data_IF_347498537750
#
_entry.id   IF_347498537750
#
_cell.length_a   1.000
_cell.length_b   1.000
_cell.length_c   1.000
_cell.angle_alpha   90.00
_cell.angle_beta   90.00
_cell.angle_gamma   90.00
#
_symmetry.space_group_name_H-M   'P 1'
#
loop_
_entity.id
_entity.type
_entity.pdbx_description
1 polymer ?
#
# COMPACT_ATOMS: atom_id res chain seq x y z
N UNK A 1 51.50 -9.28 19.30
CA UNK A 1 51.92 -8.99 20.70
C UNK A 1 52.19 -9.70 21.99
N UNK A 2 50.77 -10.27 22.39
CA UNK A 2 50.58 -11.78 23.11
C UNK A 2 51.02 -12.75 22.67
N UNK A 3 50.76 -13.47 21.79
CA UNK A 3 51.89 -14.42 20.99
C UNK A 3 53.40 -14.65 20.90
N UNK A 4 53.92 -13.39 20.49
CA UNK A 4 55.42 -13.26 20.12
C UNK A 4 55.64 -13.07 22.19
N UNK A 5 54.98 -12.76 22.92
CA UNK A 5 55.79 -12.98 24.19
C UNK A 5 55.73 -14.56 24.68
N UNK A 6 54.73 -14.98 24.58
CA UNK A 6 54.29 -16.21 24.57
C UNK A 6 55.79 -17.06 23.90
N UNK A 7 55.94 -16.91 22.94
CA UNK A 7 57.06 -17.66 22.12
C UNK A 7 58.52 -17.47 22.78
N UNK A 8 58.71 -16.24 23.11
CA UNK A 8 59.73 -15.77 23.76
C UNK A 8 59.88 -16.43 24.81
N UNK A 9 58.83 -16.24 25.93
CA UNK A 9 59.02 -17.19 27.13
C UNK A 9 59.10 -19.03 27.26
N UNK A 10 58.97 -19.37 26.04
CA UNK A 10 59.24 -20.69 25.41
C UNK A 10 60.47 -21.33 24.80
N UNK A 11 61.10 -19.66 24.35
CA UNK A 11 62.45 -20.67 24.00
C UNK A 11 63.18 -20.32 25.18
N UNK A 12 63.01 -19.12 25.38
CA UNK A 12 63.87 -18.91 26.77
C UNK A 12 64.26 -19.91 27.89
N UNK A 13 63.59 -20.75 27.74
CA UNK A 13 63.45 -22.04 28.95
C UNK A 13 64.83 -22.59 28.81
N UNK A 14 65.44 -22.64 27.39
CA UNK A 14 66.73 -23.25 27.26
C UNK A 14 68.17 -22.15 27.66
N UNK A 15 68.68 -22.76 28.50
CA UNK A 15 69.69 -21.78 28.99
C UNK A 15 71.24 -22.49 28.80
N UNK A 16 72.45 -21.91 28.72
CA UNK A 16 73.61 -22.39 28.95
C UNK A 16 74.43 -21.53 29.42
N UNK A 17 75.47 -22.07 30.48
CA UNK A 17 76.32 -21.70 31.64
C UNK A 17 77.65 -22.14 30.83
N UNK A 18 78.57 -21.28 30.65
CA UNK A 18 80.13 -22.17 29.63
C UNK A 18 81.18 -20.93 30.01
N UNK A 19 82.26 -21.28 29.42
CA UNK A 19 83.23 -20.59 29.78
C UNK A 19 84.09 -20.11 28.72
N UNK A 20 84.56 -19.11 28.11
CA UNK A 20 85.46 -19.02 26.97
C UNK A 20 86.32 -18.56 27.40
N UNK A 21 87.74 -18.79 26.65
CA UNK A 21 88.72 -18.31 26.71
C UNK A 21 89.18 -16.28 26.58
N UNK A 22 90.09 -15.98 26.90
CA UNK A 22 90.24 -14.28 27.05
C UNK A 22 90.46 -13.59 25.75
N UNK A 23 90.72 -14.91 24.48
CA UNK A 23 90.89 -14.79 23.17
C UNK A 23 89.33 -14.17 22.34
N UNK A 24 88.07 -14.34 22.72
CA UNK A 24 87.02 -14.20 22.79
C UNK A 24 86.53 -12.64 23.59
N UNK A 25 87.15 -12.08 23.38
CA UNK A 25 86.79 -10.77 24.50
C UNK A 25 85.86 -9.57 23.42
N UNK A 26 85.43 -9.55 22.22
CA UNK A 26 84.51 -9.31 21.32
C UNK A 26 83.17 -9.43 21.34
N UNK A 27 82.95 -10.36 22.54
CA UNK A 27 81.48 -11.37 22.64
C UNK A 27 80.78 -10.24 23.91
N UNK A 28 80.24 -9.49 23.83
CA UNK A 28 79.11 -8.87 24.99
C UNK A 28 77.83 -9.26 25.46
N UNK A 29 77.06 -8.89 26.65
CA UNK A 29 75.79 -8.82 26.29
C UNK A 29 74.68 -8.58 25.10
N UNK A 30 74.06 -9.38 25.18
CA UNK A 30 73.08 -9.36 23.81
C UNK A 30 73.24 -9.65 22.13
N UNK A 31 74.86 -10.39 22.55
CA UNK A 31 74.98 -10.91 21.38
C UNK A 31 74.75 -11.91 21.44
N UNK A 32 74.76 -12.72 19.80
CA UNK A 32 74.30 -13.56 19.39
C UNK A 32 75.19 -14.54 18.83
N UNK A 33 75.09 -15.95 19.91
CA UNK A 33 76.22 -16.87 19.57
C UNK A 33 75.84 -18.09 18.64
N UNK A 34 76.29 -18.74 18.07
CA UNK A 34 75.88 -20.29 17.37
C UNK A 34 76.89 -21.02 18.07
N UNK A 35 75.85 -22.01 19.07
CA UNK A 35 76.98 -23.05 19.91
C UNK A 35 76.90 -24.19 19.44
N UNK A 36 77.47 -25.15 19.07
CA UNK A 36 77.59 -26.53 18.54
C UNK A 36 77.78 -27.45 20.10
N UNK A 37 76.78 -27.92 20.07
CA UNK A 37 76.71 -29.08 21.31
C UNK A 37 76.00 -30.26 21.11
N UNK A 38 76.38 -31.58 21.23
CA UNK A 38 75.60 -32.93 21.07
C UNK A 38 74.81 -32.62 19.67
N UNK A 39 75.71 -32.62 18.76
CA UNK A 39 75.37 -32.32 17.03
C UNK A 39 74.96 -32.01 17.15
N UNK A 40 74.21 -30.49 17.67
CA UNK A 40 73.06 -29.83 17.41
C UNK A 40 73.87 -28.39 17.40
N UNK A 41 73.67 -27.57 16.22
CA UNK A 41 73.91 -25.85 16.47
C UNK A 41 72.55 -25.30 16.96
N UNK A 42 73.07 -24.58 18.11
CA UNK A 42 71.83 -23.73 18.68
C UNK A 42 71.72 -22.22 18.52
N UNK A 43 71.15 -21.25 18.36
CA UNK A 43 71.50 -19.81 18.53
C UNK A 43 71.12 -19.40 19.81
N UNK A 44 72.26 -19.11 20.89
CA UNK A 44 72.09 -18.24 22.52
C UNK A 44 72.65 -17.11 21.85
N UNK A 45 71.62 -16.09 22.98
CA UNK A 45 71.87 -14.70 23.47
C UNK A 45 72.33 -14.78 24.43
N UNK A 46 73.51 -13.99 24.66
CA UNK A 46 74.56 -13.30 25.69
C UNK A 46 73.46 -12.91 26.62
N UNK A 47 73.21 -13.21 28.19
CA UNK A 47 72.78 -12.24 29.24
C UNK A 47 73.57 -11.80 30.00
N UNK A 48 74.42 -12.55 30.51
CA UNK A 48 75.43 -11.70 31.22
C UNK A 48 76.61 -12.78 30.92
N UNK A 49 78.15 -11.90 31.02
CA UNK A 49 79.22 -12.11 31.06
C UNK A 49 80.22 -11.34 32.00
N UNK A 50 80.98 -12.36 32.69
CA UNK A 50 81.57 -12.01 34.11
C UNK A 50 83.03 -12.70 33.20
N UNK A 51 84.35 -11.40 33.77
CA UNK A 51 85.54 -11.40 33.30
C UNK A 51 86.37 -11.73 34.81
N UNK A 52 86.76 -13.07 34.98
CA UNK A 52 87.64 -13.59 35.94
C UNK A 52 88.76 -14.19 34.39
N UNK A 53 89.85 -15.23 35.63
CA UNK A 53 90.37 -16.16 34.72
C UNK A 53 89.87 -16.56 33.58
N UNK A 54 88.91 -16.82 33.51
CA UNK A 54 87.95 -17.02 32.13
C UNK A 54 87.02 -15.90 31.83
N UNK A 55 86.63 -15.96 30.98
CA UNK A 55 84.67 -15.10 30.74
C UNK A 55 83.70 -16.00 30.93
N UNK A 56 83.26 -15.71 32.18
CA UNK A 56 82.09 -16.55 31.92
C UNK A 56 80.91 -16.39 31.75
N UNK A 57 80.12 -16.87 31.33
CA UNK A 57 78.93 -16.51 29.95
C UNK A 57 77.53 -17.58 30.59
N UNK A 58 76.38 -16.38 30.88
CA UNK A 58 75.03 -17.21 30.93
C UNK A 58 74.55 -16.69 29.44
N UNK A 59 74.27 -17.76 28.78
CA UNK A 59 73.26 -17.30 27.69
C UNK A 59 71.69 -18.08 27.62
N UNK A 60 70.82 -17.69 26.64
CA UNK A 60 69.62 -17.95 26.54
C UNK A 60 69.08 -18.70 25.45
N UNK A 61 68.59 -19.62 25.06
CA UNK A 61 68.57 -19.57 23.62
C UNK A 61 67.31 -18.55 23.18
N UNK A 62 67.57 -18.13 22.25
CA UNK A 62 67.08 -17.17 20.81
C UNK A 62 66.65 -17.78 19.79
N UNK A 63 65.44 -17.58 19.21
CA UNK A 63 64.84 -17.60 17.82
C UNK A 63 64.94 -16.78 17.14
N UNK A 64 65.20 -16.19 15.68
CA UNK A 64 65.07 -15.37 15.09
C UNK A 64 63.61 -15.78 14.30
N UNK A 65 63.40 -16.63 13.76
CA UNK A 65 61.89 -16.62 13.28
C UNK A 65 60.64 -16.10 14.54
N UNK A 66 60.69 -16.25 15.44
CA UNK A 66 59.63 -15.88 16.52
C UNK A 66 59.60 -14.01 16.77
N UNK A 67 60.71 -13.27 16.13
CA UNK A 67 60.35 -11.82 15.93
C UNK A 67 59.57 -11.90 14.32
N UNK A 68 59.69 -11.99 13.03
CA UNK A 68 59.20 -12.16 12.06
C UNK A 68 57.70 -12.34 12.24
N UNK A 69 56.73 -12.46 13.02
CA UNK A 69 55.55 -12.92 13.03
C UNK A 69 54.76 -11.50 12.48
N UNK A 70 53.90 -11.77 11.46
CA UNK A 70 53.24 -11.12 10.69
C UNK A 70 52.01 -10.54 11.52
N UNK A 71 51.22 -8.86 11.47
CA UNK A 71 50.26 -9.24 12.58
C UNK A 71 49.75 -9.64 12.10
N UNK A 72 48.50 -10.14 12.68
CA UNK A 72 46.80 -10.77 12.63
C UNK A 72 45.90 -9.21 11.17
N UNK A 73 45.44 -10.23 10.53
CA UNK A 73 44.16 -10.19 9.69
C UNK A 73 43.54 -8.46 10.29
N UNK A 74 43.16 -7.45 10.14
CA UNK A 74 42.68 -6.15 10.63
C UNK A 74 40.86 -6.73 10.87
N UNK A 75 40.18 -6.85 12.06
CA UNK A 75 39.26 -7.03 11.16
C UNK A 75 38.36 -5.84 10.79
N UNK A 76 37.72 -6.25 9.24
CA UNK A 76 36.69 -5.38 9.08
C UNK A 76 36.04 -4.89 9.69
N UNK A 77 35.80 -3.23 9.84
CA UNK A 77 34.91 -2.17 10.64
C UNK A 77 34.27 -1.84 9.31
N UNK A 78 32.43 -2.24 9.26
CA UNK A 78 32.00 -1.75 8.19
C UNK A 78 31.35 -0.18 9.54
N UNK A 79 31.04 0.69 9.10
CA UNK A 79 30.31 1.82 9.32
C UNK A 79 29.05 1.70 8.87
N UNK A 80 27.75 1.29 9.59
CA UNK A 80 26.60 1.24 9.42
C UNK A 80 26.19 3.06 8.67
N UNK A 81 25.98 2.64 7.37
CA UNK A 81 25.43 3.96 7.10
C UNK A 81 23.37 4.15 7.84
N UNK A 82 23.98 5.69 8.18
CA UNK A 82 21.89 5.68 8.47
C UNK A 82 21.18 5.18 7.30
N UNK A 83 20.19 4.67 7.82
CA UNK A 83 19.11 4.79 6.87
C UNK A 83 18.36 5.92 6.68
N UNK A 84 18.05 6.29 5.66
CA UNK A 84 17.26 7.68 5.26
C UNK A 84 16.08 6.97 5.00
N UNK A 85 14.75 7.67 5.28
CA UNK A 85 13.97 7.41 4.62
C UNK A 85 13.27 8.55 3.77
N UNK A 86 12.43 8.44 2.55
CA UNK A 86 12.02 9.27 1.93
C UNK A 86 10.84 9.73 2.13
N UNK A 87 9.63 10.70 1.64
CA UNK A 87 8.14 10.56 1.42
C UNK A 87 7.65 9.60 0.99
N UNK A 88 6.96 9.06 1.84
CA UNK A 88 6.39 7.82 1.00
C UNK A 88 5.10 7.83 0.12
N UNK A 89 5.24 7.38 -0.61
CA UNK A 89 3.74 7.68 -1.27
C UNK A 89 2.40 7.43 -1.02
N UNK A 90 1.19 8.26 -0.26
CA UNK A 90 0.12 7.87 0.08
C UNK A 90 -0.67 8.17 -0.66
N UNK A 91 -1.75 7.08 -0.27
CA UNK A 91 -3.22 7.00 -1.16
C UNK A 91 -4.06 6.94 -0.22
N UNK A 92 -5.21 8.14 -0.62
CA UNK A 92 -6.46 8.23 0.88
C UNK A 92 -7.75 7.48 -0.35
N UNK A 93 -8.12 6.52 0.55
CA UNK A 93 -9.26 5.91 -1.12
C UNK A 93 -10.62 5.79 0.10
N UNK A 94 -11.89 6.97 -0.38
CA UNK A 94 -12.91 6.98 0.06
C UNK A 94 -13.55 6.10 -0.67
N UNK A 95 -14.30 4.88 -0.27
CA UNK A 95 -14.78 3.80 -1.35
C UNK A 95 -16.08 3.55 -0.82
N UNK A 96 -16.40 2.51 -1.49
CA UNK A 96 -17.84 1.78 -1.18
C UNK A 96 -17.06 0.60 -0.11
N UNK A 97 -18.35 0.66 1.17
CA UNK A 97 -17.34 -0.14 1.98
C UNK A 97 -16.88 -2.08 0.86
N UNK A 98 -15.97 -2.34 1.26
CA UNK A 98 -15.38 -3.46 0.76
C UNK A 98 -15.35 -4.94 1.59
N UNK A 99 -15.25 -4.49 3.12
CA UNK A 99 -15.10 -5.49 3.69
C UNK A 99 -16.19 -5.60 5.53
N UNK A 100 -16.39 -6.40 6.01
CA UNK A 100 -17.25 -6.02 7.42
C UNK A 100 -16.09 -5.42 8.21
N UNK A 101 -15.11 -5.88 9.18
CA UNK A 101 -14.64 -5.51 9.53
C UNK A 101 -14.37 -4.02 9.71
N UNK A 102 -14.69 -3.04 8.51
CA UNK A 102 -14.52 -1.49 8.93
C UNK A 102 -15.98 -1.07 9.09
N UNK A 103 -15.86 -0.02 9.48
CA UNK A 103 -17.31 0.87 9.47
C UNK A 103 -17.42 1.54 8.01
N UNK A 104 -18.34 1.30 6.84
CA UNK A 104 -18.66 1.66 5.97
C UNK A 104 -18.64 3.41 5.21
N UNK A 105 -18.79 4.59 6.74
CA UNK A 105 -18.35 5.57 6.47
C UNK A 105 -16.90 5.96 6.53
N UNK A 106 -15.83 4.91 6.90
CA UNK A 106 -14.23 5.08 7.14
C UNK A 106 -13.64 5.19 5.75
N UNK A 107 -12.87 6.05 5.50
CA UNK A 107 -11.54 5.52 4.64
C UNK A 107 -10.39 4.84 4.80
N UNK A 108 -10.04 4.22 3.82
CA UNK A 108 -8.90 3.68 3.52
C UNK A 108 -7.74 4.53 3.02
N UNK A 109 -6.36 4.11 3.73
CA UNK A 109 -5.02 4.83 3.57
C UNK A 109 -4.16 3.70 2.99
N UNK A 110 -3.29 3.66 1.89
CA UNK A 110 -2.19 3.13 1.51
C UNK A 110 -0.95 3.69 1.44
N UNK A 111 0.22 3.36 2.15
CA UNK A 111 1.23 3.97 1.88
C UNK A 111 2.19 2.81 1.47
N UNK A 112 3.38 3.39 0.53
CA UNK A 112 4.39 2.79 0.06
C UNK A 112 5.42 3.98 0.11
N UNK A 113 6.85 2.52 0.63
CA UNK A 113 8.44 3.31 0.55
C UNK A 113 9.03 2.60 0.63
N UNK A 114 10.42 3.44 -0.07
CA UNK A 114 11.45 2.30 -0.16
C UNK A 114 12.53 3.12 0.57
N UNK A 115 13.21 2.53 1.20
CA UNK A 115 13.00 1.40 2.48
C UNK A 115 11.72 1.86 3.13
N UNK A 116 11.23 0.61 3.76
CA UNK A 116 10.00 0.71 4.44
C UNK A 116 10.47 0.96 5.56
N UNK A 117 9.88 1.88 6.63
CA UNK A 117 10.93 2.10 7.81
C UNK A 117 9.44 1.04 8.76
N UNK A 118 8.70 0.62 8.65
CA UNK A 118 8.67 -0.74 10.08
C UNK A 118 7.28 -0.28 9.87
N UNK A 119 6.84 0.78 10.24
CA UNK A 119 5.40 1.43 11.13
C UNK A 119 5.00 2.98 10.31
N UNK A 120 4.41 3.16 9.60
CA UNK A 120 3.81 4.33 9.06
C UNK A 120 2.74 5.03 10.23
N UNK A 121 2.78 6.17 10.37
CA UNK A 121 2.39 7.28 11.40
C UNK A 121 1.08 8.23 10.32
N UNK A 122 0.34 8.38 10.79
CA UNK A 122 -0.74 9.15 10.12
C UNK A 122 -1.01 10.33 11.38
N UNK A 123 -0.88 11.54 10.90
CA UNK A 123 -1.24 12.28 11.64
C UNK A 123 -2.19 13.06 10.71
N UNK A 124 -3.14 13.85 11.80
CA UNK A 124 -4.47 14.77 11.21
C UNK A 124 -4.07 16.41 11.58
N UNK A 125 -4.98 17.08 11.18
CA UNK A 125 -4.95 18.36 11.55
C UNK A 125 -6.24 19.76 10.97
N UNK A 126 -6.51 20.30 11.50
CA UNK A 126 -7.63 21.70 11.08
C UNK A 126 -6.93 22.60 10.31
N UNK A 127 -5.79 22.52 11.40
CA UNK A 127 -4.49 24.00 10.37
C UNK A 127 -3.08 23.17 9.68
N UNK A 128 -2.24 24.07 9.47
CA UNK A 128 -1.21 23.43 9.61
C UNK A 128 0.01 23.39 10.27
N UNK A 129 -0.67 23.59 11.56
CA UNK A 129 0.15 22.96 12.64
C UNK A 129 -0.81 22.42 13.64
N UNK A 130 -0.47 21.82 15.06
CA UNK A 130 -0.99 21.04 15.94
C UNK A 130 -1.66 19.34 15.41
N UNK A 131 -0.89 18.96 14.59
CA UNK A 131 -1.34 17.56 14.31
C UNK A 131 -1.06 16.60 15.28
N UNK A 132 -1.93 15.96 15.68
CA UNK A 132 -2.56 14.97 16.19
C UNK A 132 -2.49 13.65 15.94
N UNK A 133 -2.39 12.61 16.42
CA UNK A 133 -1.79 11.09 15.81
C UNK A 133 -2.96 10.34 15.60
N UNK A 134 -3.87 10.17 14.82
CA UNK A 134 -4.77 9.05 13.81
C UNK A 134 -4.77 7.58 14.59
N UNK A 135 -3.69 7.32 13.66
CA UNK A 135 -3.48 5.69 13.85
C UNK A 135 -2.13 5.61 12.96
N UNK A 136 -1.63 4.42 13.61
CA UNK A 136 -0.34 4.21 13.01
C UNK A 136 -0.57 2.13 12.35
N UNK A 137 0.07 1.84 11.48
CA UNK A 137 0.17 1.00 10.58
C UNK A 137 1.37 0.54 10.05
N UNK A 138 1.88 -1.25 9.68
CA UNK A 138 2.93 -2.02 9.73
C UNK A 138 3.20 -2.55 8.39
N UNK A 139 2.34 -2.34 7.31
CA UNK A 139 2.15 -3.11 6.12
C UNK A 139 2.07 -1.78 4.98
N UNK A 140 2.85 -2.23 4.11
CA UNK A 140 3.48 -1.99 2.25
C UNK A 140 2.09 -2.20 1.77
N UNK A 141 1.73 -1.24 1.36
CA UNK A 141 0.74 -1.52 0.03
C UNK A 141 1.22 -1.47 -1.37
N UNK A 142 0.75 -2.32 -2.19
CA UNK A 142 0.59 -2.41 -3.35
C UNK A 142 0.39 -1.22 -4.08
N UNK A 143 0.80 -0.12 -4.64
CA UNK A 143 0.64 0.74 -5.44
C UNK A 143 1.39 0.98 -6.69
N UNK A 144 0.45 2.16 -8.00
CA UNK A 144 1.16 1.54 -8.81
C UNK A 144 0.10 2.82 -9.97
N UNK A 145 0.18 2.57 -11.15
CA UNK A 145 -0.39 3.54 -11.84
C UNK A 145 -0.94 2.82 -13.07
N UNK A 146 -1.68 3.51 -13.83
CA UNK A 146 -1.70 3.11 -15.82
C UNK A 146 -1.01 3.42 -16.18
N UNK A 147 -0.50 2.12 -17.34
CA UNK A 147 0.40 2.64 -18.52
C UNK A 147 -0.33 2.95 -19.28
N UNK A 148 -1.63 2.81 -19.96
CA UNK A 148 -2.75 3.34 -20.73
C UNK A 148 -3.78 3.85 -20.11
N UNK A 149 -4.41 4.79 -21.22
CA UNK A 149 -6.13 4.50 -21.00
C UNK A 149 -6.59 3.45 -20.60
N UNK A 150 -7.40 3.49 -20.05
CA UNK A 150 -8.60 2.12 -19.83
C UNK A 150 -10.20 3.04 -20.28
N UNK A 151 -10.84 2.14 -21.41
CA UNK A 151 -12.71 2.96 -21.45
C UNK A 151 -13.26 2.14 -20.79
N UNK A 152 -14.74 2.31 -20.57
CA UNK A 152 -15.49 1.91 -20.39
C UNK A 152 -15.90 0.26 -20.88
N UNK A 153 -16.00 -0.17 -20.16
CA UNK A 153 -16.63 -1.92 -20.01
C UNK A 153 -17.63 -2.55 -19.54
N UNK A 154 -17.70 -3.28 -20.26
CA UNK A 154 -19.51 -4.08 -19.83
C UNK A 154 -19.46 -3.96 -18.17
N UNK A 155 -20.33 -3.92 -17.51
CA UNK A 155 -20.61 -4.14 -16.15
C UNK A 155 -21.80 -5.14 -15.76
N UNK A 156 -21.65 -5.43 -14.96
CA UNK A 156 -22.40 -7.03 -14.50
C UNK A 156 -22.12 -8.29 -15.36
N UNK A 157 -21.11 -8.35 -15.85
CA UNK A 157 -20.32 -9.66 -16.68
C UNK A 157 -18.62 -9.34 -16.95
N UNK A 158 -18.13 -10.47 -17.31
CA UNK A 158 -16.45 -10.32 -17.79
C UNK A 158 -16.94 -9.18 -18.85
N UNK A 159 -15.67 -8.39 -18.47
CA UNK A 159 -15.04 -7.49 -19.50
C UNK A 159 -14.15 -8.35 -20.32
N UNK A 160 -14.06 -8.78 -21.64
CA UNK A 160 -12.98 -9.83 -22.23
C UNK A 160 -12.42 -8.85 -23.33
N UNK A 161 -12.64 -7.30 -23.05
CA UNK A 161 -12.72 -6.87 -24.56
C UNK A 161 -11.55 -5.86 -24.15
N UNK A 162 -11.41 -4.99 -22.54
CA UNK A 162 -10.28 -4.64 -22.31
C UNK A 162 -9.53 -4.92 -21.81
N UNK A 163 -8.04 -4.24 -21.66
CA UNK A 163 -7.11 -4.48 -21.00
C UNK A 163 -6.72 -3.96 -19.63
N UNK A 164 -6.46 -3.72 -18.93
CA UNK A 164 -5.92 -3.23 -17.72
C UNK A 164 -4.50 -3.16 -17.06
N UNK A 165 -3.83 -2.26 -17.95
CA UNK A 165 -1.75 -2.38 -18.06
C UNK A 165 -1.63 -1.47 -17.01
N UNK A 166 -1.16 -2.17 -15.89
CA UNK A 166 -0.53 -2.06 -14.31
C UNK A 166 0.95 -1.45 -14.26
N UNK A 167 1.48 -0.29 -13.88
CA UNK A 167 2.83 -0.43 -13.17
C UNK A 167 3.03 -0.69 -12.12
N UNK A 168 3.13 -1.69 -11.45
CA UNK A 168 3.53 -1.76 -9.77
C UNK A 168 4.74 -1.04 -9.30
N UNK A 169 4.78 -0.03 -7.85
CA UNK A 169 5.68 0.08 -7.03
C UNK A 169 6.90 -0.73 -6.79
N UNK A 170 6.12 -1.99 -5.29
CA UNK A 170 6.47 -3.15 -5.67
C UNK A 170 5.63 -4.35 -5.31
N UNK A 171 6.01 -5.67 -5.64
CA UNK A 171 5.35 -6.45 -5.12
C UNK A 171 4.64 -7.46 -6.55
N UNK A 172 4.07 -8.20 -6.77
CA UNK A 172 3.23 -9.24 -7.75
C UNK A 172 2.15 -9.35 -7.63
N UNK A 173 1.45 -9.65 -8.94
CA UNK A 173 0.00 -10.21 -9.28
C UNK A 173 0.17 -11.31 -9.95
N UNK A 174 -0.94 -12.18 -9.26
CA UNK A 174 -0.62 -13.58 -10.35
C UNK A 174 -2.45 -13.54 -10.79
N UNK A 175 -2.69 -14.72 -11.29
CA UNK A 175 -3.67 -14.85 -12.11
C UNK A 175 -4.72 -15.81 -11.10
N UNK A 176 -5.59 -15.80 -10.84
CA UNK A 176 -7.02 -16.12 -9.72
C UNK A 176 -7.74 -16.98 -10.58
N UNK A 177 -8.32 -18.13 -9.94
CA UNK A 177 -9.84 -18.89 -10.36
C UNK A 177 -10.83 -18.15 -10.31
N UNK A 178 -11.49 -18.39 -10.81
CA UNK A 178 -13.50 -17.86 -11.36
C UNK A 178 -13.54 -17.42 -9.60
N UNK A 179 -13.48 -18.78 -9.03
CA UNK A 179 -14.06 -18.91 -7.83
C UNK A 179 -13.39 -18.13 -6.82
N UNK A 180 -12.15 -17.47 -6.55
CA UNK A 180 -11.01 -16.66 -5.88
C UNK A 180 -11.67 -15.51 -6.17
N UNK A 181 -11.67 -14.93 -7.75
CA UNK A 181 -12.47 -13.95 -7.80
C UNK A 181 -13.41 -13.20 -7.57
N UNK A 182 -14.52 -14.27 -7.74
CA UNK A 182 -15.85 -14.10 -7.04
C UNK A 182 -15.67 -13.93 -5.90
N UNK A 183 -14.74 -14.56 -5.00
CA UNK A 183 -14.70 -14.45 -3.37
C UNK A 183 -13.98 -13.08 -3.21
N UNK A 184 -13.70 -11.84 -4.30
CA UNK A 184 -12.83 -10.42 -4.04
C UNK A 184 -11.70 -10.44 -4.28
N UNK A 185 -10.94 -11.67 -4.61
CA UNK A 185 -9.64 -11.52 -5.01
C UNK A 185 -9.11 -10.79 -6.39
N UNK A 186 -7.94 -9.95 -6.16
CA UNK A 186 -7.37 -9.41 -7.39
C UNK A 186 -8.54 -8.10 -7.63
N UNK A 187 -8.80 -7.65 -6.75
CA UNK A 187 -9.35 -6.12 -6.53
C UNK A 187 -8.70 -5.22 -6.38
N UNK A 188 -8.83 -4.04 -7.56
CA UNK A 188 -7.99 -2.54 -7.45
C UNK A 188 -9.08 -2.04 -7.53
N UNK A 189 -8.53 -0.64 -6.64
CA UNK A 189 -9.13 0.44 -7.07
C UNK A 189 -8.72 1.77 -7.88
N UNK A 190 -9.01 2.10 -8.90
CA UNK A 190 -8.57 3.00 -10.04
C UNK A 190 -8.92 4.06 -9.95
N UNK A 191 -8.11 5.11 -9.89
CA UNK A 191 -8.78 6.42 -10.04
C UNK A 191 -8.81 7.12 -11.36
N UNK A 192 -10.23 7.16 -11.21
CA UNK A 192 -10.38 7.23 -12.97
C UNK A 192 -10.13 8.92 -13.05
N UNK A 193 -10.59 9.89 -11.87
CA UNK A 193 -10.70 11.19 -11.48
C UNK A 193 -10.02 11.54 -10.22
N UNK A 194 -9.71 12.93 -9.98
CA UNK A 194 -9.74 13.13 -8.28
C UNK A 194 -10.29 12.53 -7.69
N UNK A 195 -10.57 11.90 -6.48
CA UNK A 195 -11.08 11.68 -5.85
C UNK A 195 -12.40 10.16 -5.91
N UNK A 196 -12.10 9.89 -7.51
CA UNK A 196 -13.13 8.83 -8.05
C UNK A 196 -12.47 8.14 -7.98
N UNK A 197 -13.22 7.06 -7.65
CA UNK A 197 -12.28 5.11 -7.49
C UNK A 197 -13.50 4.76 -8.46
N UNK A 198 -13.03 3.87 -9.34
CA UNK A 198 -13.42 2.71 -10.04
C UNK A 198 -12.94 1.16 -9.30
N UNK A 199 -13.90 0.25 -8.76
CA UNK A 199 -13.46 -1.33 -7.96
C UNK A 199 -13.62 -2.15 -9.41
N UNK A 200 -12.23 -2.48 -9.25
CA UNK A 200 -11.72 -3.77 -11.17
C UNK A 200 -11.75 -4.86 -10.54
N UNK A 201 -11.78 -6.11 -10.65
CA UNK A 201 -11.38 -6.90 -10.25
C UNK A 201 -10.70 -8.19 -11.29
N UNK A 202 -9.21 -8.44 -11.85
CA UNK A 202 -9.23 -9.32 -12.63
C UNK A 202 -9.07 -11.13 -13.06
N UNK A 203 -9.27 -11.44 -13.56
CA UNK A 203 -8.98 -12.88 -13.20
C UNK A 203 -7.70 -13.47 -13.81
N UNK A 204 -6.97 -12.90 -14.61
CA UNK A 204 -5.58 -13.10 -15.38
C UNK A 204 -4.88 -11.87 -15.36
N UNK A 205 -3.43 -12.46 -14.73
CA UNK A 205 -2.46 -11.29 -14.66
C UNK A 205 -1.63 -11.70 -15.62
N UNK A 206 -0.27 -11.23 -16.37
CA UNK A 206 0.58 -11.42 -16.96
C UNK A 206 1.37 -10.53 -16.64
N UNK A 207 2.57 -10.65 -16.74
CA UNK A 207 3.86 -9.91 -16.09
C UNK A 207 4.59 -9.51 -17.71
N UNK A 208 4.53 -8.60 -17.99
CA UNK A 208 5.01 -8.27 -19.22
C UNK A 208 6.07 -7.31 -19.83
N UNK A 209 6.69 -6.65 -18.66
CA UNK A 209 7.73 -5.71 -18.16
C UNK A 209 7.81 -5.91 -17.07
N UNK A 210 9.67 -5.62 -16.36
CA UNK A 210 9.39 -5.05 -14.75
C UNK A 210 8.82 -4.57 -14.10
N UNK A 211 7.61 -4.83 -13.01
CA UNK A 211 6.87 -4.64 -12.43
C UNK A 211 5.32 -3.92 -13.21
N UNK A 212 5.22 -4.26 -14.97
CA UNK A 212 4.40 -4.21 -15.65
C UNK A 212 3.29 -5.33 -15.63
N UNK A 213 2.05 -4.78 -15.50
CA UNK A 213 1.29 -6.38 -15.53
C UNK A 213 0.18 -6.09 -16.57
N UNK A 214 -0.30 -7.03 -17.44
CA UNK A 214 -1.28 -7.22 -18.46
C UNK A 214 -2.40 -7.44 -17.66
N UNK A 215 -3.88 -6.69 -16.75
CA UNK A 215 -4.64 -7.70 -16.40
C UNK A 215 -5.77 -7.49 -17.91
N UNK A 216 -6.24 -9.08 -17.56
CA UNK A 216 -7.60 -9.19 -18.01
C UNK A 216 -8.61 -10.17 -17.74
N UNK A 217 -10.33 -10.27 -18.40
CA UNK A 217 -10.88 -10.82 -17.36
C UNK A 217 -11.47 -10.43 -16.58
N UNK A 218 -11.85 -8.91 -17.04
CA UNK A 218 -12.03 -7.90 -15.75
C UNK A 218 -13.33 -8.07 -15.46
N UNK A 219 -13.72 -7.75 -14.43
CA UNK A 219 -14.79 -7.58 -13.63
C UNK A 219 -14.66 -6.12 -13.19
N UNK A 220 -15.57 -5.07 -13.77
CA UNK A 220 -15.56 -3.98 -14.05
C UNK A 220 -16.62 -2.87 -13.07
N UNK A 221 -16.65 -1.64 -12.28
CA UNK A 221 -17.69 -1.41 -11.41
C UNK A 221 -18.08 -2.32 -10.78
N UNK A 222 -17.19 -2.65 -9.85
CA UNK A 222 -17.88 -3.39 -8.53
C UNK A 222 -18.08 -2.37 -6.98
N UNK A 223 -18.94 -3.08 -6.65
CA UNK A 223 -19.74 -2.68 -5.45
C UNK A 223 -19.66 -1.12 -5.67
N UNK A 224 -20.72 -0.96 -6.93
CA UNK A 224 -21.63 0.29 -7.19
C UNK A 224 -20.88 1.64 -7.47
N UNK A 225 -19.45 1.06 -8.17
CA UNK A 225 -18.72 2.48 -8.80
C UNK A 225 -18.66 2.59 -10.52
N UNK A 226 -19.88 1.57 -10.87
CA UNK A 226 -19.89 1.57 -12.42
C UNK A 226 -20.22 3.28 -13.02
N UNK A 227 -20.37 4.25 -12.02
CA UNK A 227 -20.74 5.67 -12.17
C UNK A 227 -19.36 6.35 -12.63
N UNK A 228 -18.37 5.19 -11.96
CA UNK A 228 -16.90 6.01 -11.46
C UNK A 228 -15.83 6.06 -12.21
N UNK A 229 -16.50 4.80 -14.03
CA UNK A 229 -15.83 4.17 -14.84
C UNK A 229 -15.10 5.67 -15.41
N UNK A 230 -14.08 5.72 -15.76
CA UNK A 230 -13.32 7.06 -16.26
C UNK A 230 -13.37 6.63 -17.71
N UNK A 231 -13.80 7.59 -19.29
CA UNK A 231 -14.36 7.54 -20.26
C UNK A 231 -13.22 8.67 -21.14
N UNK A 232 -11.55 8.20 -20.82
CA UNK A 232 -11.03 7.25 -20.88
C UNK A 232 -10.90 7.43 -19.08
N UNK A 233 -10.47 6.25 -18.24
CA UNK A 233 -9.47 6.63 -16.73
C UNK A 233 -8.06 6.70 -17.41
N UNK A 234 -7.38 7.93 -17.44
CA UNK A 234 -6.30 8.16 -17.97
C UNK A 234 -4.94 7.55 -18.05
N UNK A 235 -3.95 6.95 -18.64
CA UNK A 235 -2.87 6.35 -18.21
C UNK A 235 -1.93 7.71 -17.38
N UNK A 236 -1.14 7.07 -16.04
CA UNK A 236 -0.76 7.68 -14.80
C UNK A 236 -1.93 7.70 -13.75
N UNK A 237 -2.81 7.29 -14.39
CA UNK A 237 -4.08 7.33 -13.20
C UNK A 237 -3.64 6.32 -11.90
N UNK A 238 -3.83 6.46 -10.37
CA UNK A 238 -3.05 5.73 -9.73
C UNK A 238 -4.11 4.09 -9.52
N UNK A 239 -3.48 3.49 -8.61
CA UNK A 239 -3.64 1.68 -8.87
C UNK A 239 -3.26 1.35 -7.45
N UNK A 240 -4.64 0.92 -6.80
CA UNK A 240 -4.25 -0.01 -5.63
C UNK A 240 -4.81 -1.02 -5.16
N UNK A 241 -4.18 -1.78 -5.16
CA UNK A 241 -4.47 -2.87 -4.81
C UNK A 241 -5.23 -3.37 -3.44
N UNK A 242 -6.63 -4.20 -3.23
CA UNK A 242 -7.44 -3.84 -2.02
C UNK A 242 -7.10 -5.16 -1.30
N UNK A 243 -6.22 -5.11 -0.57
CA UNK A 243 -6.19 -5.98 0.27
C UNK A 243 -5.46 -5.83 1.68
N UNK A 244 -5.38 -6.90 2.39
CA UNK A 244 -4.97 -6.61 3.63
C UNK A 244 -4.09 -5.45 4.36
N UNK A 245 -2.96 -5.05 3.21
CA UNK A 245 -2.10 -4.21 3.70
C UNK A 245 -2.81 -3.08 3.73
N UNK A 246 -4.04 -2.79 3.34
CA UNK A 246 -4.78 -1.19 3.46
C UNK A 246 -5.04 -1.35 5.23
N UNK A 247 -4.88 0.48 5.26
CA UNK A 247 -5.31 0.72 6.81
C UNK A 247 -6.79 1.43 6.76
N UNK A 248 -7.86 1.14 8.18
CA UNK A 248 -8.56 2.13 7.68
C UNK A 248 -8.17 3.34 8.85
N UNK A 249 -8.96 4.54 8.25
CA UNK A 249 -8.92 5.66 9.11
C UNK A 249 -9.76 6.13 10.00
N UNK A 250 -9.34 5.90 11.74
CA UNK A 250 -10.27 5.99 11.83
C UNK A 250 -11.36 7.35 12.61
N UNK A 251 -12.10 7.32 11.37
CA UNK A 251 -12.97 8.98 10.82
C UNK A 251 -14.04 8.40 11.44
N UNK A 252 -14.65 9.68 12.14
CA UNK A 252 -15.81 9.90 12.83
C UNK A 252 -16.76 10.49 11.98
N UNK A 253 -18.09 10.18 12.30
CA UNK A 253 -19.35 9.90 11.13
C UNK A 253 -19.49 12.01 11.13
N UNK A 254 -19.27 12.49 12.64
CA UNK A 254 -19.34 14.36 12.62
C UNK A 254 -18.15 15.06 11.72
N UNK A 255 -17.29 14.12 11.63
CA UNK A 255 -16.23 14.69 10.72
C UNK A 255 -15.98 14.75 9.36
N UNK A 256 -17.09 14.06 8.74
CA UNK A 256 -17.23 14.01 7.47
C UNK A 256 -17.89 15.26 6.80
N UNK A 257 -16.72 15.34 5.54
CA UNK A 257 -17.15 16.67 4.55
C UNK A 257 -16.15 17.77 5.42
N UNK A 258 -15.29 18.24 6.31
CA UNK A 258 -14.39 18.45 6.46
C UNK A 258 -13.22 18.42 6.01
N UNK A 259 -12.45 19.70 5.47
CA UNK A 259 -11.06 19.09 4.93
C UNK A 259 -10.26 19.17 5.66
N UNK A 260 -8.99 18.09 6.13
CA UNK A 260 -7.54 17.95 6.91
C UNK A 260 -6.86 18.15 6.39
N UNK A 261 -6.26 18.74 7.11
CA UNK A 261 -4.28 18.42 6.59
C UNK A 261 -3.78 16.88 7.19
N UNK A 262 -3.33 16.72 6.67
CA UNK A 262 -2.72 15.29 6.95
C UNK A 262 -0.73 15.21 6.55
N UNK A 263 -0.31 14.53 7.82
CA UNK A 263 1.05 14.05 8.11
C UNK A 263 1.18 12.88 7.72
N UNK A 264 1.93 12.15 6.84
CA UNK A 264 2.05 10.47 6.55
C UNK A 264 3.23 10.49 6.72
N UNK A 265 4.12 9.25 7.16
CA UNK A 265 5.26 9.45 7.43
C UNK A 265 6.00 8.30 8.14
N UNK A 266 7.14 7.71 8.47
CA UNK A 266 8.05 7.38 9.61
C UNK A 266 7.34 7.36 11.20
N UNK A 267 7.14 6.04 11.80
CA UNK A 267 6.49 6.76 12.89
C UNK A 267 7.60 6.62 13.84
N UNK A 268 8.74 6.41 13.68
CA UNK A 268 9.95 6.65 14.51
C UNK A 268 10.55 7.74 14.91
N UNK A 269 10.00 8.85 13.43
CA UNK A 269 10.34 10.05 13.25
C UNK A 269 9.44 11.26 13.87
N UNK A 270 10.01 12.34 14.36
CA UNK A 270 8.34 13.81 14.22
C UNK A 270 8.15 13.57 12.99
N UNK A 271 7.07 14.04 13.56
CA UNK A 271 5.81 14.53 12.25
C UNK A 271 6.66 15.97 11.81
N UNK A 272 7.21 16.95 12.23
CA UNK A 272 7.89 17.72 11.25
C UNK A 272 8.75 17.19 10.45
N UNK A 273 9.69 15.95 10.93
CA UNK A 273 10.86 15.41 9.55
C UNK A 273 10.58 15.45 8.46
N UNK A 274 11.16 15.88 7.58
CA UNK A 274 11.03 16.25 6.00
C UNK A 274 10.59 14.57 5.33
N UNK A 275 11.05 13.89 6.18
CA UNK A 275 10.48 12.34 5.71
C UNK A 275 8.65 12.20 5.18
N UNK A 276 8.10 13.50 5.88
CA UNK A 276 6.60 13.25 6.15
C UNK A 276 5.61 13.77 5.06
N UNK A 277 5.08 13.22 4.47
CA UNK A 277 4.42 13.47 2.75
C UNK A 277 3.20 14.18 3.65
N UNK A 278 2.98 15.61 3.11
CA UNK A 278 1.72 16.26 3.51
C UNK A 278 0.91 16.30 2.18
N UNK A 279 -0.33 16.06 3.01
CA UNK A 279 -1.46 15.67 1.64
C UNK A 279 -2.76 16.45 2.31
N UNK A 280 -3.76 16.96 1.67
CA UNK A 280 -5.39 17.33 1.97
C UNK A 280 -6.11 16.44 1.73
N UNK A 281 -6.99 16.39 2.30
CA UNK A 281 -8.27 15.08 2.11
C UNK A 281 -9.40 15.61 2.47
N UNK A 282 -10.74 15.35 2.19
CA UNK A 282 -12.02 15.37 2.57
C UNK A 282 -12.62 14.04 2.71
N UNK A 283 -13.01 13.41 3.94
CA UNK A 283 -13.35 12.00 3.76
C UNK A 283 -15.18 12.39 3.41
N UNK A 284 -15.73 11.88 2.62
CA UNK A 284 -17.47 11.76 2.67
C UNK A 284 -17.81 10.74 2.82
N UNK A 285 -17.18 10.18 3.30
CA UNK A 285 -17.70 8.58 3.50
C UNK A 285 -18.60 7.86 2.26
N UNK A 286 -18.01 7.61 1.32
CA UNK A 286 -18.48 7.04 0.24
C UNK A 286 -19.18 5.64 0.50
N UNK A 287 -18.63 4.82 1.71
CA UNK A 287 -19.54 3.43 1.67
C UNK A 287 -20.89 4.12 2.55
N UNK A 288 -21.47 5.10 2.80
CA UNK A 288 -22.50 5.42 3.18
C UNK A 288 -23.70 6.01 2.11
N UNK A 289 -23.28 6.17 0.86
CA UNK A 289 -23.54 6.74 -0.32
C UNK A 289 -24.27 5.25 -0.89
N UNK A 290 -25.40 5.23 -1.31
CA UNK A 290 -26.51 3.95 -1.52
C UNK A 290 -26.12 4.16 -2.78
N UNK A 291 -26.40 2.77 -3.77
CA UNK A 291 -26.14 2.05 -4.68
C UNK A 291 -27.63 2.90 -6.12
N UNK A 292 -27.00 3.01 -7.28
CA UNK A 292 -27.83 3.44 -8.14
C UNK A 292 -29.18 2.49 -8.46
N UNK A 293 -30.36 2.69 -8.23
CA UNK A 293 -31.23 1.74 -8.64
C UNK A 293 -31.33 1.09 -9.96
N UNK A 294 -31.76 0.00 -10.25
CA UNK A 294 -31.29 -0.59 -11.90
C UNK A 294 -32.69 -0.99 -11.96
N UNK A 295 -32.62 -1.55 -13.76
CA UNK A 295 -33.75 -2.13 -14.31
C UNK A 295 -35.41 -1.30 -14.11
N UNK A 296 -35.20 -0.12 -14.61
CA UNK A 296 -35.98 0.85 -14.74
C UNK A 296 -36.75 0.36 -15.92
N UNK A 297 -38.08 0.27 -15.79
CA UNK A 297 -39.25 -0.33 -16.29
C UNK A 297 -38.99 1.13 -17.62
N UNK A 298 -39.22 0.38 -18.82
CA UNK A 298 -39.26 1.05 -20.26
C UNK A 298 -40.66 0.88 -20.51
N UNK A 299 -41.34 2.07 -20.99
CA UNK A 299 -42.49 2.37 -21.06
C UNK A 299 -43.15 1.79 -22.43
N UNK A 300 -42.45 1.99 -23.41
CA UNK A 300 -42.77 1.32 -25.06
C UNK A 300 -42.64 -0.18 -24.84
N UNK A 301 -42.42 -1.19 -23.70
CA UNK A 301 -42.54 -2.69 -23.77
C UNK A 301 -43.92 -3.36 -23.46
N UNK A 302 -44.63 -1.81 -23.24
CA UNK A 302 -46.35 -2.51 -22.94
C UNK A 302 -46.72 -1.99 -23.72
N UNK A 303 -47.91 -2.45 -24.10
CA UNK A 303 -49.42 -1.35 -24.61
C UNK A 303 -49.52 0.16 -24.02
N UNK A 304 -49.65 1.08 -25.11
CA UNK A 304 -49.46 2.30 -24.15
C UNK A 304 -50.42 3.66 -24.17
N UNK A 305 -51.31 3.79 -23.25
CA UNK A 305 -52.34 4.89 -23.54
C UNK A 305 -51.76 6.33 -22.98
N UNK A 306 -52.01 7.07 -23.51
CA UNK A 306 -51.46 8.39 -22.45
C UNK A 306 -52.93 8.54 -21.33
N UNK A 307 -51.36 8.95 -20.37
CA UNK A 307 -52.41 8.61 -18.75
C UNK A 307 -51.14 9.03 -17.50
N UNK A 308 -51.41 8.35 -16.56
CA UNK A 308 -50.43 8.25 -15.63
C UNK A 308 -48.96 7.74 -15.74
N UNK A 309 -48.01 8.29 -15.67
CA UNK A 309 -47.31 7.16 -15.84
C UNK A 309 -46.52 6.72 -13.96
N UNK A 310 -46.74 5.39 -14.03
CA UNK A 310 -45.79 4.67 -12.84
C UNK A 310 -44.64 4.23 -13.59
N UNK A 311 -43.87 5.05 -12.75
CA UNK A 311 -42.24 4.43 -12.96
C UNK A 311 -41.70 3.43 -11.94
N UNK A 312 -41.34 2.61 -12.40
CA UNK A 312 -40.65 1.68 -11.41
C UNK A 312 -39.15 1.33 -11.97
N UNK A 313 -38.39 0.09 -11.20
CA UNK A 313 -36.93 0.07 -11.02
C UNK A 313 -37.15 -0.98 -9.40
N UNK A 314 -35.78 -1.38 -9.85
CA UNK A 314 -35.11 -2.19 -8.70
C UNK A 314 -34.28 -1.74 -7.44
N UNK A 315 -34.74 -2.35 -6.41
CA UNK A 315 -33.05 -1.64 -5.50
C UNK A 315 -32.40 -2.15 -5.61
N UNK A 316 -31.24 -1.37 -5.33
CA UNK A 316 -29.86 -1.94 -4.89
C UNK A 316 -29.62 -1.94 -3.68
N UNK A 317 -28.59 -3.12 -2.89
CA UNK A 317 -28.33 -2.36 -1.56
C UNK A 317 -26.80 -2.69 -1.29
N UNK A 318 -26.15 -1.89 -0.74
CA UNK A 318 -24.87 -2.00 -0.21
C UNK A 318 -24.19 -3.14 0.57
N UNK A 319 -25.56 -3.32 1.29
CA UNK A 319 -24.71 -4.67 2.21
C UNK A 319 -23.77 -5.56 1.45
N UNK A 320 -22.91 -5.96 2.31
CA UNK A 320 -22.46 -6.71 1.89
C UNK A 320 -22.62 -8.62 2.03
N UNK A 321 -23.73 -8.68 2.40
CA UNK A 321 -24.32 -9.47 2.26
C UNK A 321 -25.19 -9.79 1.47
N UNK A 322 -25.98 -8.58 0.76
CA UNK A 322 -26.85 -8.65 -0.43
C UNK A 322 -26.85 -9.66 -1.47
N UNK A 323 -25.83 -10.11 -1.94
CA UNK A 323 -25.35 -10.84 -3.32
C UNK A 323 -25.92 -12.66 -2.54
N UNK A 324 -25.80 -12.65 -1.47
CA UNK A 324 -26.76 -14.25 -0.45
C UNK A 324 -28.01 -14.61 -1.39
N UNK A 325 -27.89 -15.85 -1.74
CA UNK A 325 -29.14 -16.87 -2.28
C UNK A 325 -30.26 -17.06 -1.39
N UNK A 326 -29.50 -17.21 0.03
CA UNK A 326 -30.03 -17.88 1.05
C UNK A 326 -31.46 -17.23 1.65
N UNK A 327 -31.04 -15.78 1.54
CA UNK A 327 -31.63 -14.25 2.45
C UNK A 327 -33.18 -14.67 1.29
N UNK A 328 -34.23 -14.23 2.33
CA UNK A 328 -35.61 -13.89 2.18
C UNK A 328 -36.12 -12.54 1.52
N UNK A 329 -35.34 -11.57 1.46
CA UNK A 329 -35.27 -10.87 1.11
C UNK A 329 -33.60 -9.80 1.09
N UNK A 330 -33.37 -8.67 0.02
CA UNK A 330 -32.30 -8.16 -0.27
C UNK A 330 -32.67 -7.24 1.00
N UNK A 331 -31.14 -7.32 1.69
CA UNK A 331 -31.32 -6.27 2.84
C UNK A 331 -30.96 -5.00 3.01
N UNK A 332 -31.94 -4.15 3.75
CA UNK A 332 -31.77 -2.39 3.69
C UNK A 332 -30.86 -2.06 4.54
N UNK A 333 -29.61 -1.27 3.95
CA UNK A 333 -28.75 -0.73 4.74
C UNK A 333 -28.64 0.23 5.84
N UNK A 334 -29.83 0.81 5.01
CA UNK A 334 -30.59 1.97 5.75
C UNK A 334 -31.85 1.93 6.75
N UNK A 335 -31.95 2.74 7.76
CA UNK A 335 -33.28 2.55 8.29
C UNK A 335 -34.47 2.57 7.90
N UNK A 336 -34.77 3.29 6.46
CA UNK A 336 -36.06 3.23 5.82
C UNK A 336 -35.56 3.51 4.90
N UNK A 337 -36.65 2.94 3.64
CA UNK A 337 -36.65 2.31 2.17
C UNK A 337 -36.82 4.16 1.60
N UNK A 338 -36.10 5.14 0.91
CA UNK A 338 -36.89 6.06 -0.14
C UNK A 338 -36.36 6.59 -1.03
N UNK A 339 -37.02 6.86 -1.71
CA UNK A 339 -36.37 7.39 -3.07
C UNK A 339 -36.54 9.02 -2.86
N UNK A 340 -36.18 9.61 -4.44
CA UNK A 340 -36.10 10.67 -5.02
C UNK A 340 -35.76 10.51 -6.41
N UNK A 341 -36.84 11.02 -6.98
CA UNK A 341 -37.30 10.83 -8.92
C UNK A 341 -37.40 11.87 -9.04
N UNK A 342 -36.22 12.78 -9.93
CA UNK A 342 -36.18 13.83 -10.60
C UNK A 342 -36.80 13.82 -12.11
N UNK A 343 -37.57 14.98 -12.87
CA UNK A 343 -38.03 14.50 -14.22
C UNK A 343 -37.22 16.24 -14.44
N UNK A 344 -36.63 15.50 -15.66
CA UNK A 344 -35.58 16.54 -16.51
C UNK A 344 -36.02 17.45 -17.37
N UNK A 345 -35.93 18.20 -18.15
CA UNK A 345 -35.93 19.02 -19.44
C UNK A 345 -34.80 19.23 -19.05
N UNK A 346 -33.85 18.68 -20.43
CA UNK A 346 -32.23 18.88 -20.55
C UNK A 346 -31.67 18.59 -19.08
N UNK A 347 -30.87 19.83 -18.75
CA UNK A 347 -29.65 19.55 -17.31
C UNK A 347 -31.10 20.42 -16.27
N UNK A 348 -32.43 20.95 -16.59
CA UNK A 348 -32.88 21.51 -15.50
C UNK A 348 -34.03 20.33 -15.07
N UNK A 349 -34.32 20.30 -13.68
CA UNK A 349 -35.06 20.13 -12.73
C UNK A 349 -36.55 20.44 -12.79
N UNK A 350 -37.53 19.75 -13.52
CA UNK A 350 -38.85 19.99 -13.90
C UNK A 350 -39.45 19.83 -12.43
N UNK A 351 -39.51 18.43 -11.85
CA UNK A 351 -40.25 18.10 -10.70
C UNK A 351 -39.59 16.75 -9.95
N UNK A 352 -39.66 17.01 -9.14
CA UNK A 352 -38.66 16.45 -7.67
C UNK A 352 -40.12 15.37 -6.99
N UNK A 353 -40.15 13.97 -7.26
CA UNK A 353 -41.12 13.48 -6.72
C UNK A 353 -40.47 12.25 -5.88
N UNK A 354 -41.12 11.93 -4.37
CA UNK A 354 -40.41 11.31 -3.49
C UNK A 354 -41.21 10.16 -2.70
N UNK A 355 -40.95 8.94 -2.86
CA UNK A 355 -42.11 7.94 -2.34
C UNK A 355 -40.86 6.87 -1.95
N UNK A 356 -41.78 5.68 -0.76
CA UNK A 356 -40.72 5.44 -0.06
C UNK A 356 -40.94 3.80 -0.61
N UNK A 357 -41.37 3.44 -1.91
CA UNK A 357 -41.29 2.25 -2.35
C UNK A 357 -40.38 2.61 -3.97
N UNK A 358 -40.64 1.01 -4.77
CA UNK A 358 -39.43 1.29 -5.91
C UNK A 358 -40.65 1.63 -6.84
N UNK A 359 -41.47 2.49 -6.46
CA UNK A 359 -42.57 3.05 -8.06
C UNK A 359 -42.92 4.28 -7.38
N UNK A 360 -43.24 5.35 -8.26
CA UNK A 360 -43.41 6.68 -8.38
C UNK A 360 -44.63 6.81 -9.55
N UNK A 361 -45.81 7.42 -8.81
CA UNK A 361 -46.72 8.19 -9.92
C UNK A 361 -46.56 9.51 -10.43
N UNK A 362 -45.99 9.72 -11.89
CA UNK A 362 -46.49 10.57 -12.34
C UNK A 362 -47.27 10.65 -13.03
N UNK A 363 -48.54 11.79 -12.40
CA UNK A 363 -49.81 11.75 -12.88
C UNK A 363 -49.83 12.56 -14.03
N UNK A 364 -51.01 12.53 -14.82
CA UNK A 364 -51.21 13.07 -16.11
C UNK A 364 -51.40 15.30 -15.37
N UNK A 365 -52.13 14.83 -14.51
CA UNK A 365 -51.85 16.58 -14.08
C UNK A 365 -50.74 16.82 -13.91
N UNK A 366 -49.52 16.81 -13.33
CA UNK A 366 -48.41 16.52 -13.73
C UNK A 366 -47.66 17.12 -14.68
N UNK A 367 -47.55 15.95 -15.55
CA UNK A 367 -47.25 16.09 -16.98
C UNK A 367 -47.97 17.31 -17.71
N UNK A 368 -49.37 17.61 -17.55
CA UNK A 368 -50.00 18.57 -18.31
C UNK A 368 -49.26 19.76 -17.95
N UNK A 369 -48.83 20.30 -15.85
CA UNK A 369 -48.34 21.28 -15.75
C UNK A 369 -46.64 21.39 -16.29
N UNK A 370 -46.06 20.50 -16.81
CA UNK A 370 -44.76 20.29 -17.14
C UNK A 370 -44.35 20.34 -18.37
N UNK A 371 -45.16 19.81 -19.14
CA UNK A 371 -45.30 19.86 -20.20
C UNK A 371 -46.39 20.42 -21.44
N UNK A 372 -47.17 21.26 -21.34
CA UNK A 372 -48.67 21.12 -21.26
C UNK A 372 -49.50 20.30 -21.98
N UNK A 373 -48.99 18.94 -22.33
CA UNK A 373 -49.94 18.01 -22.43
C UNK A 373 -49.28 16.57 -21.78
N UNK A 374 -49.93 15.55 -22.37
CA UNK A 374 -49.69 14.27 -21.80
C UNK A 374 -48.35 13.59 -22.72
N UNK A 375 -47.87 12.75 -22.36
CA UNK A 375 -46.58 12.76 -22.91
C UNK A 375 -47.38 11.31 -23.54
N UNK A 376 -46.88 10.91 -24.98
CA UNK A 376 -47.23 10.34 -26.00
C UNK A 376 -46.45 9.34 -26.80
N UNK A 377 -46.57 8.68 -27.36
CA UNK A 377 -45.87 8.11 -28.91
C UNK A 377 -44.52 8.72 -29.43
N UNK A 378 -43.62 8.09 -29.58
CA UNK A 378 -42.49 9.48 -29.99
C UNK A 378 -42.04 9.90 -29.15
N UNK A 379 -41.85 9.92 -28.15
CA UNK A 379 -41.23 11.70 -26.98
C UNK A 379 -40.72 10.37 -26.20
N UNK A 380 -40.23 11.56 -25.33
CA UNK A 380 -38.96 10.93 -24.07
C UNK A 380 -38.83 11.52 -23.10
N UNK A 381 -38.95 11.14 -21.56
CA UNK A 381 -38.55 12.07 -20.42
C UNK A 381 -36.84 11.12 -19.86
N UNK A 382 -36.66 11.84 -19.58
CA UNK A 382 -35.35 12.36 -18.72
C UNK A 382 -35.41 11.88 -17.50
N UNK A 383 -34.90 10.87 -16.63
CA UNK A 383 -35.26 10.79 -15.01
C UNK A 383 -33.97 10.70 -14.31
N UNK A 384 -33.78 10.99 -13.55
CA UNK A 384 -32.88 10.45 -12.42
C UNK A 384 -33.48 9.95 -11.08
N UNK A 385 -33.58 8.66 -10.67
CA UNK A 385 -33.44 8.18 -9.61
C UNK A 385 -32.03 8.03 -8.42
N UNK A 386 -32.97 8.51 -7.23
CA UNK A 386 -32.13 7.81 -6.33
C UNK A 386 -32.08 7.02 -4.80
N UNK A 387 -31.94 6.43 -4.51
CA UNK A 387 -31.87 6.01 -3.19
C UNK A 387 -31.74 6.75 -2.33
N UNK A 388 -32.40 6.76 -0.93
CA UNK A 388 -31.45 7.86 -0.08
C UNK A 388 -31.06 7.21 0.73
N UNK A 389 -30.38 7.89 1.56
CA UNK A 389 -28.93 7.45 2.78
C UNK A 389 -29.68 8.17 3.72
N UNK A 390 -30.26 7.15 4.87
CA UNK A 390 -30.95 8.29 6.13
C UNK A 390 -29.89 9.62 6.67
N UNK A 391 -28.07 9.07 6.15
CA UNK A 391 -27.31 10.11 6.50
C UNK A 391 -26.31 10.94 6.01
N UNK A 392 -26.02 10.82 4.71
CA UNK A 392 -26.03 11.16 2.95
C UNK A 392 -26.77 11.93 2.21
N UNK A 393 -28.21 11.38 2.40
CA UNK A 393 -29.34 12.19 1.41
C UNK A 393 -29.29 11.61 -0.03
N UNK A 394 -29.28 12.10 -1.02
CA UNK A 394 -29.06 11.37 -2.24
C UNK A 394 -28.17 10.37 -2.57
N UNK A 395 -28.49 8.97 -2.85
CA UNK A 395 -27.22 8.20 -3.52
C UNK A 395 -26.63 8.54 -4.99
N UNK A 396 -25.98 7.97 -5.52
CA UNK A 396 -25.63 7.81 -6.76
C UNK A 396 -27.27 7.64 -7.39
N UNK A 397 -27.30 8.27 -8.69
CA UNK A 397 -28.69 8.31 -9.61
C UNK A 397 -28.42 7.32 -10.65
N UNK A 398 -29.28 6.66 -10.55
CA UNK A 398 -29.74 6.22 -12.06
C UNK A 398 -30.21 7.01 -12.81
N UNK A 399 -29.37 7.02 -14.03
CA UNK A 399 -30.00 8.24 -15.08
C UNK A 399 -30.65 7.22 -16.18
N UNK A 400 -31.43 7.74 -16.88
CA UNK A 400 -32.70 6.79 -17.81
C UNK A 400 -33.33 7.84 -18.50
N UNK A 401 -33.15 7.60 -19.99
CA UNK A 401 -34.55 8.23 -20.89
C UNK A 401 -35.44 7.25 -21.11
N UNK A 402 -36.89 7.19 -20.34
CA UNK A 402 -38.22 6.49 -21.02
C UNK A 402 -38.41 6.98 -22.05
N UNK A 403 -38.95 5.66 -22.81
CA UNK A 403 -39.53 6.31 -24.41
C UNK A 403 -40.64 5.40 -24.38
N UNK A 404 -41.61 6.40 -24.89
CA UNK A 404 -43.07 5.76 -24.93
C UNK A 404 -43.23 5.33 -26.53
#
# INVERSE_FOLDING_TARGET
RCRRALMEVWIGRESATFRLPPSRLALDPADVIRLAHDGREVEFRLVSVADAEARGIEAVRQDRSAYDLPPGDPRPASLASPIVFGMPEVVMLDLPQISEDQPAHRPLIAAHASPWPGEIAVFRSASTDGFNLLTTFGSRARIGTLAFDVFPGPTSRFDLGNELVVDLLSGTLESVTDVALFGGANALAVESAAGQWEIVQAGAAELIAPGRYRLTRLLRGQRGTEHAMGNPAPAGARVVLLDTALASLPIAEADLGLPWNWRVGPAARSVTDDSYAALGFTPTGRGLVTFAPVHVDQPWRTARAPGDLTIRWTRRSRALVADAWEQVEVPLAEDVESYDVQILDGATVKRTLTDSTTSILYTAAQQTADWGALLGPGQTLAIRIYQLSNRLGRGTPATVTLQF
#
